data_IF_179565818303
#
_entry.id   IF_179565818303
#
_cell.length_a   1.000
_cell.length_b   1.000
_cell.length_c   1.000
_cell.angle_alpha   90.00
_cell.angle_beta   90.00
_cell.angle_gamma   90.00
#
_symmetry.space_group_name_H-M   'P 1'
#
loop_
_entity.id
_entity.type
_entity.pdbx_description
1 polymer ?
#
# COMPACT_ATOMS: atom_id res chain seq x y z
N UNK A 1 1.87 -16.54 -25.36
CA UNK A 1 2.74 -16.31 -24.22
C UNK A 1 1.64 -15.79 -23.17
N UNK A 2 1.61 -17.14 -22.23
CA UNK A 2 0.37 -16.60 -20.45
C UNK A 2 1.27 -15.67 -20.03
N UNK A 3 0.14 -14.86 -19.71
CA UNK A 3 0.70 -13.86 -18.84
C UNK A 3 0.52 -14.37 -17.23
N UNK A 4 2.20 -14.71 -16.78
CA UNK A 4 2.08 -15.03 -15.85
C UNK A 4 1.75 -14.27 -14.55
N UNK A 5 0.74 -14.55 -13.62
CA UNK A 5 0.04 -13.16 -12.48
C UNK A 5 1.27 -12.88 -11.75
N UNK A 6 1.58 -11.82 -12.01
CA UNK A 6 2.52 -10.89 -11.30
C UNK A 6 2.19 -10.28 -9.90
N UNK A 7 1.06 -11.17 -9.06
CA UNK A 7 1.09 -10.62 -8.20
C UNK A 7 0.73 -11.97 -7.26
N UNK A 8 1.90 -12.39 -7.10
CA UNK A 8 2.57 -13.60 -6.49
C UNK A 8 2.99 -12.96 -5.02
N UNK A 9 2.88 -14.17 -4.06
CA UNK A 9 2.85 -14.08 -2.73
C UNK A 9 4.42 -13.47 -2.62
N UNK A 10 5.41 -13.82 -3.45
CA UNK A 10 6.97 -13.57 -3.27
C UNK A 10 7.10 -12.11 -3.86
N UNK A 11 6.53 -11.88 -4.73
CA UNK A 11 6.53 -10.35 -5.24
C UNK A 11 5.54 -9.42 -4.53
N UNK A 12 5.05 -9.60 -3.34
CA UNK A 12 4.06 -8.97 -2.81
C UNK A 12 4.65 -8.35 -1.02
N UNK A 13 5.14 -9.96 -1.04
CA UNK A 13 5.34 -9.89 0.50
C UNK A 13 6.58 -8.57 1.22
N UNK A 14 7.72 -8.25 0.57
CA UNK A 14 8.78 -7.37 0.57
C UNK A 14 7.58 -6.36 1.20
N UNK A 15 7.15 -5.73 0.03
CA UNK A 15 6.29 -4.60 0.35
C UNK A 15 5.29 -4.30 1.61
N UNK A 16 4.66 -5.39 2.26
CA UNK A 16 4.02 -5.62 3.22
C UNK A 16 4.53 -5.72 4.23
N UNK A 17 5.83 -6.15 4.39
CA UNK A 17 7.10 -6.47 5.58
C UNK A 17 7.69 -5.45 6.32
N UNK A 18 8.15 -4.73 4.89
CA UNK A 18 8.53 -3.07 4.96
C UNK A 18 7.73 -2.68 5.75
N UNK A 19 6.01 -2.57 5.39
CA UNK A 19 5.14 -1.94 5.91
C UNK A 19 4.89 -1.96 7.13
N UNK A 20 4.40 -3.53 7.26
CA UNK A 20 4.50 -3.64 8.83
C UNK A 20 5.33 -3.51 9.86
N UNK A 21 6.71 -3.32 9.28
CA UNK A 21 8.08 -3.22 10.26
C UNK A 21 7.64 -1.08 10.92
N UNK A 22 7.34 -0.59 9.18
CA UNK A 22 7.08 0.53 9.49
C UNK A 22 6.18 1.22 10.41
N UNK A 23 4.54 0.67 9.75
CA UNK A 23 3.84 0.70 11.14
C UNK A 23 3.65 0.64 13.02
N UNK A 24 4.06 -0.27 13.02
CA UNK A 24 4.82 -0.11 14.31
C UNK A 24 5.65 0.58 14.65
N UNK A 25 6.29 1.54 14.24
CA UNK A 25 7.41 2.72 14.39
C UNK A 25 6.93 3.90 14.55
N UNK A 26 5.46 4.16 13.00
CA UNK A 26 4.77 4.96 13.29
C UNK A 26 3.67 5.25 14.15
N UNK A 27 3.37 3.45 15.01
CA UNK A 27 2.32 3.83 16.12
C UNK A 27 3.19 4.48 17.17
N UNK A 28 3.97 4.18 17.37
CA UNK A 28 4.93 4.77 18.92
C UNK A 28 5.41 6.04 18.39
N UNK A 29 5.93 6.33 17.43
CA UNK A 29 6.75 7.92 17.43
C UNK A 29 4.86 8.97 17.59
N UNK A 30 3.75 8.55 17.01
CA UNK A 30 2.50 9.19 17.29
C UNK A 30 1.94 9.29 18.69
N UNK A 31 2.06 8.10 19.52
CA UNK A 31 2.06 7.84 20.93
C UNK A 31 2.95 9.01 21.63
N UNK A 32 4.46 8.73 21.17
CA UNK A 32 5.39 9.73 22.25
C UNK A 32 5.09 11.45 21.34
N UNK A 33 3.91 11.31 20.73
CA UNK A 33 4.16 13.09 19.67
C UNK A 33 5.28 13.32 19.14
N UNK A 34 6.05 12.38 18.60
CA UNK A 34 7.16 13.00 17.82
C UNK A 34 7.31 13.47 16.71
N UNK A 35 8.16 14.53 16.29
CA UNK A 35 7.89 15.18 14.95
C UNK A 35 8.64 14.38 14.00
N UNK A 36 9.03 13.25 14.27
CA UNK A 36 9.71 12.36 13.01
C UNK A 36 8.93 11.79 12.28
N UNK A 37 7.74 11.78 13.00
CA UNK A 37 6.29 11.48 12.08
C UNK A 37 6.10 11.28 10.65
N UNK A 38 6.49 12.53 10.40
CA UNK A 38 6.31 13.26 8.68
C UNK A 38 7.27 11.73 8.06
N UNK A 39 8.66 11.86 8.80
CA UNK A 39 9.82 11.19 7.87
C UNK A 39 8.97 9.86 7.72
N UNK A 40 8.78 9.04 8.46
CA UNK A 40 8.51 7.41 8.36
C UNK A 40 6.96 7.92 7.23
N UNK A 41 6.32 8.72 7.37
CA UNK A 41 4.92 8.93 6.78
C UNK A 41 5.38 8.82 5.29
N UNK A 42 6.39 9.76 5.06
CA UNK A 42 7.02 9.81 3.55
C UNK A 42 7.75 8.80 3.51
N UNK A 43 8.00 7.81 3.98
CA UNK A 43 9.08 6.26 3.60
C UNK A 43 8.27 5.29 3.49
N UNK A 44 6.79 5.55 4.25
CA UNK A 44 5.35 4.80 3.95
C UNK A 44 4.80 4.86 2.93
N UNK A 45 4.74 5.85 1.92
CA UNK A 45 4.42 6.39 0.96
C UNK A 45 5.15 5.97 -0.30
N UNK A 46 6.34 6.02 0.20
CA UNK A 46 7.36 5.40 -0.93
C UNK A 46 6.92 3.66 -1.39
N UNK A 47 6.84 3.25 -0.19
CA UNK A 47 6.93 2.02 -0.13
C UNK A 47 4.91 1.79 -1.28
N UNK A 48 4.31 2.40 -0.99
CA UNK A 48 2.64 2.51 -0.92
C UNK A 48 2.73 2.37 -2.39
N UNK A 49 3.40 3.43 -3.09
CA UNK A 49 3.40 3.67 -4.47
C UNK A 49 3.99 2.89 -5.38
N UNK A 50 4.79 2.20 -4.99
CA UNK A 50 6.06 1.61 -5.47
C UNK A 50 4.67 -0.30 -5.55
N UNK A 51 4.63 -0.27 -4.57
CA UNK A 51 3.15 -1.73 -4.03
C UNK A 51 1.82 -1.41 -5.80
N UNK A 52 1.35 0.17 -4.94
CA UNK A 52 0.90 0.45 -5.94
C UNK A 52 1.02 -0.02 -8.01
N UNK A 53 2.07 0.74 -8.38
CA UNK A 53 2.93 0.57 -9.62
C UNK A 53 2.84 -0.54 -9.92
N UNK A 54 3.33 -1.74 -9.27
CA UNK A 54 3.45 -3.14 -9.33
C UNK A 54 2.35 -3.76 -10.32
N UNK A 55 1.16 -2.80 -8.98
CA UNK A 55 -0.06 -3.75 -9.26
C UNK A 55 -0.86 -3.17 -10.01
N UNK A 56 -0.54 -2.22 -10.78
CA UNK A 56 -0.95 -1.66 -12.12
C UNK A 56 0.20 -2.09 -12.97
N UNK A 57 1.05 -2.74 -13.11
CA UNK A 57 1.95 -3.02 -14.38
C UNK A 57 0.99 -4.55 -14.37
N UNK A 58 1.08 -5.07 -12.98
CA UNK A 58 0.47 -6.72 -12.94
C UNK A 58 -0.86 -6.95 -13.25
N UNK A 59 -1.47 -5.84 -13.41
CA UNK A 59 -2.95 -6.13 -13.90
C UNK A 59 -2.99 -5.31 -15.25
N UNK A 60 -2.09 -4.83 -15.99
CA UNK A 60 -2.13 -4.17 -16.91
C UNK A 60 -3.23 -3.29 -16.70
N UNK A 61 -3.28 -2.15 -15.87
CA UNK A 61 -4.39 -1.30 -15.45
C UNK A 61 -3.79 -0.20 -15.13
N UNK A 62 -3.87 0.90 -15.57
CA UNK A 62 -3.26 1.94 -15.26
C UNK A 62 -4.49 3.18 -14.01
N UNK A 63 -5.86 2.50 -14.00
CA UNK A 63 -6.09 3.33 -13.73
C UNK A 63 -6.92 2.59 -12.00
N UNK A 64 -6.54 1.66 -12.13
CA UNK A 64 -6.03 0.49 -10.70
C UNK A 64 -5.93 1.39 -9.20
N UNK A 65 -6.59 1.48 -8.94
CA UNK A 65 -6.58 2.01 -7.25
C UNK A 65 -7.32 2.11 -6.24
N UNK A 66 -7.30 1.89 -4.60
CA UNK A 66 -8.28 2.12 -3.90
C UNK A 66 -9.22 2.79 -3.74
N UNK A 67 -10.16 2.47 -3.22
CA UNK A 67 -11.47 3.72 -3.00
C UNK A 67 -10.95 5.14 -2.69
N UNK A 68 -10.98 5.82 -3.28
CA UNK A 68 -10.61 7.16 -3.75
C UNK A 68 -8.79 7.50 -2.98
N UNK A 69 -8.22 6.35 -3.87
CA UNK A 69 -6.94 6.24 -3.62
C UNK A 69 -5.92 7.78 -3.83
N UNK A 70 -6.10 8.26 -4.54
CA UNK A 70 -5.74 9.38 -5.29
C UNK A 70 -6.49 10.49 -4.36
N UNK A 71 -6.71 10.73 -4.26
CA UNK A 71 -7.33 12.28 -3.13
C UNK A 71 -7.00 11.70 -1.25
N UNK A 72 -6.99 10.20 -0.74
CA UNK A 72 -6.19 9.50 0.23
C UNK A 72 -4.88 10.65 0.09
N UNK A 73 -4.16 9.78 -0.85
CA UNK A 73 -2.68 10.00 -1.35
C UNK A 73 -2.53 11.53 -0.95
N UNK A 74 -3.05 12.28 -1.92
CA UNK A 74 -2.62 13.67 -1.85
C UNK A 74 -3.02 14.18 -0.54
N UNK A 75 -4.35 13.56 0.40
CA UNK A 75 -4.01 13.96 1.91
C UNK A 75 -2.78 13.68 2.93
N UNK A 76 -1.99 12.58 2.47
CA UNK A 76 -1.26 11.98 3.31
C UNK A 76 0.04 12.66 2.62
N UNK A 77 0.60 13.21 1.86
CA UNK A 77 1.68 13.90 1.19
C UNK A 77 1.19 15.69 1.92
N UNK A 78 -0.17 16.16 1.68
CA UNK A 78 -0.39 17.45 2.35
C UNK A 78 0.18 17.56 4.22
N UNK A 79 -0.29 16.25 4.28
CA UNK A 79 -0.31 15.87 6.36
C UNK A 79 0.51 15.59 6.92
N UNK A 80 1.30 15.17 6.40
CA UNK A 80 2.58 13.79 6.66
C UNK A 80 3.06 13.27 8.03
N UNK A 81 2.66 14.82 9.13
CA UNK A 81 3.39 14.95 10.07
C UNK A 81 1.44 14.10 11.05
N UNK A 82 0.75 13.91 10.41
CA UNK A 82 -0.05 14.04 11.37
C UNK A 82 -0.76 12.63 11.17
N UNK A 83 -1.53 11.88 12.71
CA UNK A 83 -2.03 10.95 12.89
C UNK A 83 -3.19 10.11 12.30
N UNK A 84 -3.94 11.00 11.66
CA UNK A 84 -4.51 10.93 10.20
C UNK A 84 -3.95 10.74 9.25
N UNK A 85 -3.29 11.38 8.73
CA UNK A 85 -2.26 10.87 7.12
C UNK A 85 -1.65 8.95 8.03
N UNK A 86 -1.03 9.16 8.96
CA UNK A 86 -1.16 7.37 9.22
C UNK A 86 -1.93 6.37 9.32
N UNK A 87 -3.27 6.71 10.17
CA UNK A 87 -4.07 6.09 9.17
C UNK A 87 -4.61 5.89 8.09
N UNK A 88 -4.94 6.72 7.48
CA UNK A 88 -5.39 6.90 6.17
C UNK A 88 -4.32 5.68 5.36
N UNK A 89 -3.03 5.64 5.41
CA UNK A 89 -1.90 5.42 4.71
C UNK A 89 -1.92 3.65 5.33
N UNK A 90 -2.70 3.60 6.12
CA UNK A 90 -2.79 2.41 7.27
C UNK A 90 -3.94 1.87 6.52
N UNK A 91 -4.51 2.15 6.41
CA UNK A 91 -6.14 1.84 5.64
C UNK A 91 -5.60 1.58 4.33
N UNK A 92 -5.30 2.34 3.52
CA UNK A 92 -4.81 1.91 2.43
C UNK A 92 -4.10 0.84 1.75
N UNK A 93 -2.82 -0.02 2.77
CA UNK A 93 -2.37 -1.12 2.86
C UNK A 93 -3.65 -1.77 2.92
N UNK A 94 -3.97 -1.65 3.74
CA UNK A 94 -4.83 -2.78 4.12
C UNK A 94 -6.54 -3.25 3.04
N UNK A 95 -6.49 -2.31 2.60
CA UNK A 95 -7.59 -2.41 1.55
C UNK A 95 -6.77 -3.04 0.26
N UNK A 96 -5.85 -1.88 -0.49
CA UNK A 96 -5.11 -2.69 -1.52
C UNK A 96 -4.59 -4.22 -1.11
N UNK A 97 -4.28 -4.57 0.59
CA UNK A 97 -4.17 -6.54 0.45
C UNK A 97 -5.43 -6.81 0.03
N UNK A 98 -6.21 -6.56 0.83
CA UNK A 98 -7.70 -6.79 0.24
C UNK A 98 -8.14 -7.22 -1.21
N UNK A 99 -7.87 -5.98 -2.04
CA UNK A 99 -8.01 -6.49 -3.62
C UNK A 99 -7.17 -7.02 -3.73
N UNK A 100 -5.69 -7.12 -3.93
CA UNK A 100 -4.91 -8.39 -4.34
C UNK A 100 -5.52 -9.34 -4.16
N UNK A 101 -5.41 -9.88 -2.93
CA UNK A 101 -6.71 -11.31 -2.61
C UNK A 101 -7.45 -12.00 -3.13
N UNK A 102 -8.24 -10.90 -3.65
CA UNK A 102 -9.70 -11.59 -4.55
C UNK A 102 -8.91 -11.03 -6.04
N UNK A 103 -7.97 -10.63 -6.37
CA UNK A 103 -7.74 -10.57 -7.56
C UNK A 103 -6.97 -12.03 -8.26
N UNK A 104 -6.04 -12.15 -7.08
CA UNK A 104 -5.74 -13.20 -7.52
C UNK A 104 -6.38 -14.98 -7.18
N UNK A 105 -7.19 -14.23 -5.81
CA UNK A 105 -8.21 -16.04 -6.63
C UNK A 105 -8.58 -15.75 -8.22
N UNK A 106 -9.50 -14.34 -8.28
CA UNK A 106 -9.94 -14.79 -9.64
C UNK A 106 -9.31 -14.95 -10.70
N UNK A 107 -7.95 -14.74 -10.54
CA UNK A 107 -6.68 -15.04 -11.74
C UNK A 107 -6.81 -16.60 -11.83
N UNK A 108 -6.79 -16.90 -10.76
CA UNK A 108 -6.79 -18.67 -10.32
C UNK A 108 -8.17 -19.64 -11.10
N UNK A 109 -9.12 -18.97 -11.08
CA UNK A 109 -10.43 -19.69 -11.27
C UNK A 109 -10.45 -19.16 -12.78
N UNK A 110 -10.28 -17.90 -13.34
CA UNK A 110 -9.99 -17.71 -14.75
C UNK A 110 -9.04 -18.56 -15.64
N UNK A 111 -8.27 -19.91 -14.87
CA UNK A 111 -7.00 -20.14 -15.25
C UNK A 111 -7.14 -21.72 -15.71
N UNK A 112 -8.21 -21.99 -14.65
CA UNK A 112 -8.76 -23.24 -14.47
C UNK A 112 -10.03 -23.79 -15.61
#
# INVERSE_FOLDING_TARGET
MKPSPKLTKEQLDPYFSEWECLSVQLADIHKQRNKAAAKLIQEGLTIYKKLLAHCRNALQDKAFEPLNGTERLSFIESSPGTYAAYRQLAELFVELKKIIARKRIEFKHLNE
#
